data_IF_358447495160
#
_entry.id   IF_358447495160
#
_cell.length_a   1.000
_cell.length_b   1.000
_cell.length_c   1.000
_cell.angle_alpha   90.00
_cell.angle_beta   90.00
_cell.angle_gamma   90.00
#
_symmetry.space_group_name_H-M   'P 1'
#
loop_
_entity.id
_entity.type
_entity.pdbx_description
1 polymer ?
#
# COMPACT_ATOMS: atom_id res chain seq x y z
N UNK A 1 -8.73 7.74 0.89
CA UNK A 1 -9.16 7.89 -0.24
C UNK A 1 -8.57 8.73 -1.17
N UNK A 2 -8.29 8.01 -2.35
CA UNK A 2 -7.78 8.26 -3.39
C UNK A 2 -8.08 8.87 -4.61
N UNK A 3 -7.78 9.98 -5.47
CA UNK A 3 -8.98 10.06 -6.45
C UNK A 3 -8.02 10.36 -7.70
N UNK A 4 -8.01 9.80 -8.88
CA UNK A 4 -7.45 9.49 -10.39
C UNK A 4 -8.31 9.72 -11.37
N UNK A 5 -8.45 10.46 -12.21
CA UNK A 5 -9.60 10.50 -13.57
C UNK A 5 -11.10 10.41 -12.85
N UNK A 6 -11.48 9.21 -13.02
CA UNK A 6 -12.69 8.26 -12.74
C UNK A 6 -12.57 7.18 -11.56
N UNK A 7 -11.71 7.35 -11.83
CA UNK A 7 -10.88 5.94 -10.14
C UNK A 7 -10.94 6.65 -9.09
N UNK A 8 -11.96 6.46 -8.16
CA UNK A 8 -11.94 6.76 -6.83
C UNK A 8 -11.77 5.25 -6.00
N UNK A 9 -10.35 5.33 -5.24
CA UNK A 9 -10.45 4.08 -4.16
C UNK A 9 -10.35 4.90 -2.77
N UNK A 10 -10.80 3.82 -1.88
CA UNK A 10 -10.72 4.54 -0.53
C UNK A 10 -10.68 2.95 0.41
N UNK A 11 -9.60 3.55 1.38
CA UNK A 11 -9.33 2.45 2.25
C UNK A 11 -10.02 2.74 3.58
N UNK A 12 -10.63 1.90 4.06
CA UNK A 12 -11.89 2.00 5.71
C UNK A 12 -11.38 0.73 6.34
N UNK A 13 -12.47 1.05 7.65
CA UNK A 13 -12.47 0.51 8.68
C UNK A 13 -13.57 -1.12 8.74
N UNK A 14 -13.28 -1.95 8.06
CA UNK A 14 -14.07 -3.63 8.37
C UNK A 14 -13.92 -4.58 9.30
N UNK A 15 -14.44 -4.40 10.59
CA UNK A 15 -14.37 -5.55 11.30
C UNK A 15 -12.56 -5.04 11.82
N UNK A 16 -12.21 -4.26 11.66
CA UNK A 16 -10.71 -4.04 12.65
C UNK A 16 -9.40 -4.28 11.57
N UNK A 17 -10.03 -4.87 10.07
CA UNK A 17 -8.90 -4.58 9.50
C UNK A 17 -9.43 -3.60 8.62
N UNK A 18 -8.51 -3.53 7.00
CA UNK A 18 -8.56 -2.40 6.77
C UNK A 18 -9.51 -3.57 5.35
N UNK A 19 -9.78 -2.51 4.72
CA UNK A 19 -10.40 -2.59 3.42
C UNK A 19 -10.70 -2.02 2.35
N UNK A 20 -10.60 -2.27 1.09
CA UNK A 20 -10.49 -1.20 0.05
C UNK A 20 -11.71 -1.18 -0.69
N UNK A 21 -11.95 -0.35 -1.44
CA UNK A 21 -13.25 -0.51 -2.19
C UNK A 21 -12.89 1.14 -2.93
N UNK A 22 -13.42 0.36 -4.36
CA UNK A 22 -13.53 0.84 -6.10
C UNK A 22 -14.54 1.73 -6.04
N UNK A 23 -14.53 2.53 -6.49
CA UNK A 23 -15.57 3.68 -6.98
C UNK A 23 -16.50 3.86 -5.41
N UNK A 24 -17.80 3.98 -5.87
CA UNK A 24 -18.65 4.24 -4.38
C UNK A 24 -19.28 2.49 -4.63
N UNK A 25 -18.99 1.57 -5.29
CA UNK A 25 -19.33 0.61 -5.15
C UNK A 25 -19.13 -0.57 -3.67
N UNK A 26 -20.46 -1.29 -3.98
CA UNK A 26 -20.49 -2.01 -2.28
C UNK A 26 -19.87 -3.11 -2.71
N UNK A 27 -18.73 -3.26 -3.80
CA UNK A 27 -17.76 -4.70 -3.78
C UNK A 27 -16.20 -3.95 -3.48
N UNK A 28 -16.23 -4.51 -1.59
CA UNK A 28 -14.83 -4.34 -1.10
C UNK A 28 -13.86 -5.38 -1.07
N UNK A 29 -12.95 -5.36 -0.62
CA UNK A 29 -12.17 -6.28 -0.51
C UNK A 29 -11.51 -6.29 0.57
N UNK A 30 -11.28 -7.35 1.81
CA UNK A 30 -10.23 -7.15 2.89
C UNK A 30 -8.80 -7.27 2.27
N UNK A 31 -7.68 -6.75 2.69
CA UNK A 31 -6.47 -6.34 2.94
C UNK A 31 -6.22 -7.37 4.04
N UNK A 32 -5.23 -7.59 3.93
CA UNK A 32 -4.38 -8.32 5.27
C UNK A 32 -3.92 -8.03 5.71
N UNK A 33 -4.16 -6.51 6.22
CA UNK A 33 -3.45 -5.47 7.22
C UNK A 33 -4.19 -5.16 8.31
N UNK A 34 -3.82 -4.82 9.28
CA UNK A 34 -4.96 -4.48 10.43
C UNK A 34 -4.94 -2.64 10.08
N UNK A 35 -6.34 -2.39 10.79
CA UNK A 35 -6.50 -0.82 10.96
C UNK A 35 -5.76 -0.30 12.31
N UNK A 36 -5.38 0.69 12.15
CA UNK A 36 -5.57 2.06 11.10
C UNK A 36 -4.05 1.55 9.87
N UNK A 37 -4.38 2.35 8.61
CA UNK A 37 -3.92 1.74 7.35
C UNK A 37 -4.53 3.04 6.51
N UNK A 38 -3.23 3.31 5.61
CA UNK A 38 -3.51 4.41 4.51
C UNK A 38 -2.40 4.37 3.47
N UNK A 39 -2.86 4.83 2.72
CA UNK A 39 -1.96 4.70 0.97
C UNK A 39 -0.75 5.29 1.49
N UNK A 40 0.28 4.59 0.73
CA UNK A 40 1.51 5.48 0.78
C UNK A 40 1.96 6.34 0.08
N UNK A 41 2.50 7.47 0.31
CA UNK A 41 2.71 9.06 -0.29
C UNK A 41 4.32 9.18 -0.74
N UNK A 42 4.04 9.96 -1.86
CA UNK A 42 5.34 10.47 -2.40
C UNK A 42 6.03 12.05 -1.56
N UNK A 43 5.04 12.50 -0.65
CA UNK A 43 5.43 13.62 -0.57
C UNK A 43 4.40 14.05 1.02
N UNK A 44 4.23 15.24 1.19
CA UNK A 44 3.53 15.75 2.19
C UNK A 44 1.85 15.58 1.45
N UNK A 45 2.01 15.54 -0.19
CA UNK A 45 0.74 15.67 -0.16
C UNK A 45 -0.32 14.67 -0.04
N UNK A 46 -1.97 14.39 0.01
CA UNK A 46 -2.93 13.89 0.11
C UNK A 46 -2.60 12.84 -0.53
N UNK A 47 -1.97 12.83 -1.76
CA UNK A 47 -1.83 12.12 -2.86
C UNK A 47 -1.23 10.84 -2.76
N UNK A 48 -1.67 9.51 -2.97
CA UNK A 48 -0.94 7.96 -2.56
C UNK A 48 -0.38 8.17 -4.09
N UNK A 49 1.22 7.87 -4.04
CA UNK A 49 1.97 7.01 -4.52
C UNK A 49 1.68 5.71 -5.20
N UNK A 50 1.43 6.01 -6.72
CA UNK A 50 1.23 5.14 -7.68
C UNK A 50 2.37 5.12 -9.04
N UNK A 51 2.13 3.91 -9.96
CA UNK A 51 3.58 3.70 -10.73
C UNK A 51 2.08 2.62 -11.44
N UNK A 52 2.49 3.34 -12.78
CA UNK A 52 1.54 2.26 -13.73
C UNK A 52 2.90 1.34 -14.80
N UNK A 53 2.15 0.30 -14.71
CA UNK A 53 3.04 -0.57 -15.79
C UNK A 53 2.01 -1.15 -16.73
N UNK A 54 2.70 -1.55 -17.88
CA UNK A 54 2.18 -1.86 -18.72
C UNK A 54 1.67 -3.52 -18.78
N UNK A 55 0.76 -3.88 -19.12
CA UNK A 55 0.14 -5.17 -18.87
C UNK A 55 -0.55 -5.55 -17.48
N UNK A 56 0.36 -4.83 -16.47
CA UNK A 56 -0.42 -5.48 -15.06
C UNK A 56 -1.01 -4.09 -14.77
N UNK A 57 -1.14 -3.29 -14.63
CA UNK A 57 -1.91 -1.69 -14.83
C UNK A 57 -1.69 -1.00 -13.95
N UNK A 58 -2.23 0.17 -12.98
CA UNK A 58 -2.03 1.18 -11.78
C UNK A 58 -1.87 0.31 -10.56
N UNK A 59 -0.45 0.24 -9.96
CA UNK A 59 0.18 -0.34 -8.60
C UNK A 59 -0.23 1.26 -7.82
N UNK A 60 -1.03 0.47 -6.72
CA UNK A 60 -0.80 1.38 -5.22
C UNK A 60 0.02 0.44 -3.66
N UNK A 61 0.17 0.96 -3.63
CA UNK A 61 0.62 0.39 -1.62
C UNK A 61 -0.31 1.15 -0.51
N UNK A 62 -0.85 0.19 0.24
CA UNK A 62 -1.30 0.35 1.67
C UNK A 62 -0.51 -0.32 2.61
N UNK A 63 -0.15 1.01 3.72
CA UNK A 63 0.51 0.56 4.72
C UNK A 63 0.05 0.42 5.72
N UNK A 64 -0.28 -0.68 6.86
CA UNK A 64 -0.73 -0.86 8.07
C UNK A 64 -0.37 0.03 9.45
N UNK A 65 -0.72 -0.22 10.50
CA UNK A 65 -0.45 0.72 11.73
C UNK A 65 1.03 1.30 11.85
N UNK A 66 0.94 2.09 13.03
CA UNK A 66 2.21 2.61 13.03
C UNK A 66 2.95 1.41 14.32
N UNK A 67 3.84 1.27 13.90
CA UNK A 67 4.81 0.40 14.86
C UNK A 67 5.84 0.71 15.86
N UNK A 68 5.98 0.60 16.99
CA UNK A 68 7.10 1.10 17.54
C UNK A 68 8.18 1.14 17.10
N UNK A 69 9.63 1.58 17.33
CA UNK A 69 10.70 1.46 16.29
C UNK A 69 11.36 0.55 16.73
N UNK A 70 11.53 -0.01 18.53
CA UNK A 70 11.49 -1.39 18.95
C UNK A 70 11.44 -2.65 18.40
N UNK A 71 10.64 -2.45 17.57
CA UNK A 71 10.31 -3.68 15.97
C UNK A 71 10.78 -4.03 15.31
N UNK A 72 11.71 -3.03 14.57
CA UNK A 72 12.39 -2.69 13.65
C UNK A 72 13.97 -3.45 14.16
N UNK A 73 14.31 -4.50 12.71
CA UNK A 73 15.48 -4.62 13.24
C UNK A 73 16.77 -3.55 12.07
N UNK A 74 17.83 -3.51 12.25
CA UNK A 74 18.30 -2.38 12.08
C UNK A 74 18.22 -3.54 10.47
N UNK A 75 17.99 -3.20 9.18
CA UNK A 75 18.25 -4.15 7.81
C UNK A 75 19.84 -2.75 7.20
N UNK A 76 20.89 -3.18 6.60
CA UNK A 76 22.18 -2.75 5.91
C UNK A 76 21.94 -1.35 5.24
N UNK A 77 20.39 -1.36 4.93
CA UNK A 77 20.22 -0.21 4.52
C UNK A 77 19.06 1.37 4.88
N UNK A 78 18.71 0.53 6.12
CA UNK A 78 17.53 1.63 6.69
C UNK A 78 17.55 1.44 7.90
N UNK A 79 17.70 2.78 8.95
CA UNK A 79 17.64 2.88 10.02
C UNK A 79 16.45 2.64 10.77
N UNK A 80 15.78 2.26 12.14
CA UNK A 80 14.45 1.71 12.66
C UNK A 80 13.82 3.21 12.75
N UNK A 81 14.57 4.15 12.68
CA UNK A 81 13.87 5.77 12.75
C UNK A 81 12.96 6.02 11.41
N UNK A 82 13.17 5.32 10.38
CA UNK A 82 12.67 5.60 9.01
C UNK A 82 11.63 4.56 8.53
N UNK A 83 11.79 3.44 9.42
CA UNK A 83 10.18 2.67 9.64
C UNK A 83 9.05 2.92 10.25
N UNK A 84 8.19 3.38 9.66
CA UNK A 84 6.87 3.43 10.34
C UNK A 84 5.69 2.32 10.51
N UNK A 85 5.48 1.17 9.73
CA UNK A 85 4.86 0.11 9.61
C UNK A 85 5.57 -1.19 9.21
N UNK A 86 5.33 -2.44 9.71
CA UNK A 86 5.98 -3.21 9.16
C UNK A 86 5.30 -4.20 7.81
N UNK A 87 3.82 -3.64 7.72
CA UNK A 87 2.70 -4.36 6.56
C UNK A 87 2.64 -3.77 5.93
N UNK A 88 2.69 -3.57 4.93
CA UNK A 88 1.85 -3.23 3.54
C UNK A 88 1.33 -4.26 2.68
N UNK A 89 0.62 -3.61 2.23
CA UNK A 89 -0.25 -4.51 1.03
C UNK A 89 -0.01 -3.67 -0.38
N UNK A 90 -0.13 -4.58 -1.59
CA UNK A 90 0.16 -3.77 -3.15
C UNK A 90 -1.28 -3.94 -3.58
N UNK A 91 -1.69 -3.31 -4.33
CA UNK A 91 -3.26 -3.01 -4.51
C UNK A 91 -2.75 -2.38 -6.24
N UNK A 92 -3.43 -3.57 -7.09
CA UNK A 92 -3.65 -3.24 -8.39
C UNK A 92 -5.05 -3.03 -8.82
N UNK A 93 -4.80 -1.96 -9.52
CA UNK A 93 -6.36 -1.72 -10.32
C UNK A 93 -5.85 -1.80 -11.64
N UNK A 94 -6.64 -2.82 -12.54
CA UNK A 94 -6.35 -3.01 -13.84
C UNK A 94 -7.70 -3.43 -14.78
N UNK A 95 -8.33 -2.18 -15.44
CA UNK A 95 -9.31 -2.72 -16.83
C UNK A 95 -10.76 -2.01 -15.32
N UNK A 96 -10.54 -1.61 -14.19
CA UNK A 96 -11.53 -1.27 -13.15
C UNK A 96 -12.01 -2.19 -12.24
N UNK A 97 -10.81 -3.53 -11.93
CA UNK A 97 -10.67 -4.38 -11.38
C UNK A 97 -9.89 -3.88 -9.88
N UNK A 98 -10.26 -4.38 -8.80
CA UNK A 98 -9.15 -4.38 -8.02
C UNK A 98 -8.56 -5.58 -7.57
N UNK A 99 -7.24 -5.99 -7.77
CA UNK A 99 -6.48 -7.30 -7.65
C UNK A 99 -5.51 -6.75 -6.84
N UNK A 100 -5.15 -8.32 -5.87
CA UNK A 100 -4.70 -7.99 -4.22
C UNK A 100 -3.58 -8.81 -4.59
N UNK A 101 -2.41 -8.07 -4.45
CA UNK A 101 -0.59 -8.60 -4.69
C UNK A 101 -0.23 -9.67 -3.14
N UNK A 102 0.05 -10.66 -3.50
CA UNK A 102 0.68 -11.09 -1.99
C UNK A 102 0.62 -10.45 -0.47
N UNK A 103 0.31 -10.55 -0.02
CA UNK A 103 0.65 -10.60 1.87
C UNK A 103 2.34 -10.76 2.21
N UNK A 104 3.25 -10.16 0.93
CA UNK A 104 4.04 -9.74 1.52
C UNK A 104 4.42 -9.18 2.90
N UNK A 105 4.92 -9.08 3.71
CA UNK A 105 5.73 -8.41 4.56
C UNK A 105 6.74 -8.01 4.43
N UNK A 106 6.95 -6.84 3.71
CA UNK A 106 8.07 -6.56 3.32
C UNK A 106 8.54 -5.38 4.31
N UNK A 107 9.46 -5.99 5.02
CA UNK A 107 10.43 -5.44 6.41
C UNK A 107 10.64 -4.09 6.11
N UNK A 108 10.46 -3.04 4.66
CA UNK A 108 11.03 -2.08 4.97
C UNK A 108 9.96 -1.71 5.27
N UNK A 109 10.21 -0.56 6.38
CA UNK A 109 9.15 0.09 7.20
C UNK A 109 8.26 0.69 6.18
N UNK A 110 6.86 0.89 5.82
CA UNK A 110 5.72 1.56 5.16
C UNK A 110 5.43 3.04 6.26
N UNK A 111 6.13 4.07 5.83
CA UNK A 111 5.90 5.14 6.22
C UNK A 111 4.71 5.56 4.82
N UNK A 112 3.42 6.05 5.55
CA UNK A 112 2.21 6.85 4.86
C UNK A 112 2.63 8.04 4.44
N UNK A 113 4.02 8.45 4.80
CA UNK A 113 4.44 9.51 4.43
C UNK A 113 5.88 9.64 3.28
N UNK A 114 6.16 8.92 3.46
CA UNK A 114 7.75 8.37 2.83
C UNK A 114 7.51 7.32 1.94
N UNK A 115 7.52 8.04 0.55
CA UNK A 115 7.29 7.08 -1.08
C UNK A 115 7.95 6.11 -0.97
N UNK A 116 8.03 5.25 -1.51
CA UNK A 116 8.76 4.11 -1.86
C UNK A 116 9.11 4.40 -3.31
N UNK A 117 10.58 3.42 -3.70
CA UNK A 117 11.22 4.24 -4.83
C UNK A 117 10.48 2.86 -5.93
N UNK A 118 10.49 3.21 -6.71
CA UNK A 118 9.87 2.56 -8.21
C UNK A 118 10.43 1.46 -8.20
N UNK A 119 11.75 1.13 -7.86
CA UNK A 119 12.62 -0.60 -7.77
C UNK A 119 11.89 -0.95 -6.75
N UNK A 120 10.95 -1.08 -5.81
CA UNK A 120 11.11 -1.94 -5.01
C UNK A 120 9.56 -1.93 -5.05
N UNK A 121 8.39 -1.11 -5.59
CA UNK A 121 7.30 -1.30 -6.41
C UNK A 121 7.35 -2.32 -7.58
N UNK A 122 8.10 -2.60 -8.40
CA UNK A 122 8.43 -3.44 -9.64
C UNK A 122 8.16 -4.74 -8.74
N UNK A 123 8.95 -5.41 -7.76
CA UNK A 123 8.95 -6.69 -6.64
C UNK A 123 7.40 -6.93 -6.59
N UNK A 124 6.22 -6.10 -6.34
CA UNK A 124 4.89 -6.11 -6.06
C UNK A 124 4.02 -5.94 -7.54
N UNK A 125 4.48 -5.33 -8.59
CA UNK A 125 3.48 -5.59 -9.81
C UNK A 125 3.78 -7.20 -10.45
N UNK A 126 5.01 -7.77 -10.29
CA UNK A 126 5.21 -8.97 -10.62
C UNK A 126 5.80 -9.80 -9.85
N UNK A 127 5.44 -11.25 -10.10
CA UNK A 127 5.41 -12.40 -9.16
C UNK A 127 7.04 -12.36 -9.30
N UNK A 128 7.81 -12.38 -8.06
CA UNK A 128 9.13 -13.24 -7.51
C UNK A 128 8.53 -14.55 -7.83
N UNK A 129 9.13 -15.70 -8.48
CA UNK A 129 9.25 -16.57 -8.59
C UNK A 129 9.75 -17.07 -7.44
#
# INVERSE_FOLDING_TARGET
>A
VVKMGKLKLEVFNKKGQCAIRINNTKKDKLLNIPYPCGFVRSSKSLVAQTYNYKEVGQVFIVAGPMVDEKTYKNYDSVKPKHMCSNQGQAIIVQSGNLILRQDKNVPLGFCHQLGFDEKDYYGFAYPID
#
